data_IF_530228208407
#
_entry.id   IF_530228208407
#
_cell.length_a   1.000
_cell.length_b   1.000
_cell.length_c   1.000
_cell.angle_alpha   90.00
_cell.angle_beta   90.00
_cell.angle_gamma   90.00
#
_symmetry.space_group_name_H-M   'P 1'
#
loop_
_entity.id
_entity.type
_entity.pdbx_description
1 polymer ?
#
# COMPACT_ATOMS: atom_id res chain seq x y z
N UNK A 1 -4.75 -5.70 17.63
CA UNK A 1 -4.49 -6.64 15.88
C UNK A 1 -3.87 -7.85 16.27
N UNK A 2 -3.64 -8.63 15.30
CA UNK A 2 -2.97 -10.13 15.34
C UNK A 2 -1.68 -9.99 15.16
N UNK A 3 -0.99 -10.79 15.89
CA UNK A 3 0.72 -10.93 16.02
C UNK A 3 1.06 -12.07 15.54
N UNK A 4 2.48 -12.19 15.28
CA UNK A 4 3.53 -13.32 14.66
C UNK A 4 2.77 -14.10 16.48
N UNK A 5 2.73 -13.85 17.32
CA UNK A 5 2.05 -14.82 18.56
C UNK A 5 1.43 -15.76 18.25
N UNK A 6 0.40 -14.49 17.82
CA UNK A 6 -0.82 -15.85 17.73
C UNK A 6 -0.66 -16.84 16.07
N UNK A 7 0.15 -16.76 15.40
CA UNK A 7 0.26 -18.05 14.35
C UNK A 7 1.35 -18.78 15.01
N UNK A 8 1.07 -20.76 14.48
CA UNK A 8 1.53 -21.24 14.80
C UNK A 8 1.78 -21.90 12.79
N UNK A 9 3.29 -22.08 12.64
CA UNK A 9 3.21 -22.88 11.21
C UNK A 9 3.73 -24.68 11.97
N UNK A 10 2.89 -25.22 10.80
CA UNK A 10 2.54 -26.46 11.35
C UNK A 10 3.87 -27.19 10.62
N UNK A 11 5.06 -27.87 11.12
CA UNK A 11 6.35 -28.43 10.50
C UNK A 11 5.55 -30.05 9.38
N UNK A 12 6.02 -29.46 8.51
CA UNK A 12 6.06 -30.38 7.75
C UNK A 12 7.69 -31.29 7.94
N UNK A 13 7.59 -32.61 8.41
CA UNK A 13 8.48 -33.50 9.50
C UNK A 13 9.16 -34.14 7.55
N UNK A 14 8.50 -34.02 6.77
CA UNK A 14 9.39 -35.05 5.48
C UNK A 14 8.89 -34.02 4.16
N UNK A 15 9.94 -33.00 3.97
CA UNK A 15 9.54 -32.04 3.30
C UNK A 15 9.04 -32.20 1.56
N UNK A 16 10.07 -33.37 1.48
CA UNK A 16 10.79 -33.75 0.32
C UNK A 16 10.83 -32.86 -0.52
N UNK A 17 11.47 -32.06 -0.40
CA UNK A 17 12.17 -31.05 -1.23
C UNK A 17 13.81 -30.83 -0.61
N UNK A 18 14.63 -29.55 -1.92
CA UNK A 18 15.63 -29.34 -1.80
C UNK A 18 15.67 -28.04 -1.74
N UNK A 19 16.65 -27.38 -0.18
CA UNK A 19 16.55 -26.24 -0.52
C UNK A 19 16.73 -25.14 -1.76
N UNK A 20 18.14 -26.21 -2.61
CA UNK A 20 18.27 -25.30 -3.79
C UNK A 20 16.80 -25.12 -4.78
N UNK A 21 15.76 -26.11 -4.54
CA UNK A 21 14.74 -25.49 -5.36
C UNK A 21 13.91 -24.48 -4.44
N UNK A 22 13.81 -23.80 -3.22
CA UNK A 22 13.18 -23.30 -3.14
C UNK A 22 13.24 -21.43 -4.01
N UNK A 23 12.19 -21.14 -4.44
CA UNK A 23 12.60 -20.16 -4.80
C UNK A 23 10.80 -19.02 -4.29
N UNK A 24 11.48 -17.97 -3.94
CA UNK A 24 9.92 -16.98 -3.11
C UNK A 24 9.71 -15.75 -4.20
N UNK A 25 9.85 -16.19 -5.49
CA UNK A 25 9.00 -14.96 -6.52
C UNK A 25 8.00 -15.02 -6.57
N UNK A 26 7.34 -14.04 -6.51
CA UNK A 26 6.32 -14.11 -6.75
C UNK A 26 5.55 -13.45 -8.08
N UNK A 27 5.03 -13.54 -9.10
CA UNK A 27 3.99 -12.71 -10.16
C UNK A 27 2.73 -12.08 -9.36
N UNK A 28 3.05 -10.63 -9.35
CA UNK A 28 1.88 -9.66 -9.03
C UNK A 28 1.94 -8.53 -10.49
N UNK A 29 0.27 -8.17 -10.85
CA UNK A 29 -0.09 -7.24 -11.61
C UNK A 29 1.60 -7.54 -12.85
N UNK A 30 1.21 -8.45 -13.64
CA UNK A 30 2.16 -9.04 -14.25
C UNK A 30 3.89 -8.44 -14.05
N UNK A 31 3.93 -7.94 -13.34
CA UNK A 31 5.06 -7.99 -12.67
C UNK A 31 5.69 -9.13 -11.69
N UNK A 32 7.55 -9.32 -12.01
CA UNK A 32 7.95 -10.22 -11.50
C UNK A 32 8.60 -9.75 -9.91
N UNK A 33 8.30 -10.17 -8.48
CA UNK A 33 8.86 -9.89 -7.53
C UNK A 33 9.85 -10.76 -6.98
N UNK A 34 11.05 -10.17 -6.78
CA UNK A 34 11.99 -11.57 -6.33
C UNK A 34 11.80 -12.32 -4.49
N UNK A 35 11.15 -11.12 -3.78
CA UNK A 35 10.20 -12.04 -2.54
C UNK A 35 8.65 -11.49 -2.43
N UNK A 36 8.11 -12.21 -1.97
CA UNK A 36 6.55 -11.78 -1.78
C UNK A 36 6.05 -11.02 -0.55
N UNK A 37 6.77 -9.76 -1.13
CA UNK A 37 6.67 -8.59 0.61
C UNK A 37 6.97 -7.90 -0.09
N UNK A 38 6.75 -6.51 0.51
CA UNK A 38 6.99 -5.66 0.21
C UNK A 38 6.96 -4.04 1.43
N UNK A 39 7.38 -3.59 1.43
CA UNK A 39 7.64 -2.44 2.89
C UNK A 39 6.34 -1.84 2.36
N UNK A 40 5.26 -1.84 3.31
CA UNK A 40 3.70 -1.45 3.50
C UNK A 40 3.88 -0.41 4.00
N UNK A 41 2.59 0.96 3.55
CA UNK A 41 2.37 2.07 4.04
C UNK A 41 2.35 1.93 5.68
N UNK A 42 3.32 3.48 6.12
CA UNK A 42 3.08 3.46 7.25
C UNK A 42 2.95 5.04 7.61
N UNK A 43 3.80 5.86 6.87
CA UNK A 43 3.85 7.11 7.20
C UNK A 43 4.15 8.53 6.14
N UNK A 44 3.68 9.61 6.42
CA UNK A 44 3.97 10.51 5.37
C UNK A 44 3.70 11.88 6.10
N UNK A 45 3.93 12.58 5.30
CA UNK A 45 3.83 14.45 5.22
C UNK A 45 3.97 15.20 6.58
N UNK A 46 5.05 14.57 6.92
CA UNK A 46 6.12 15.73 8.13
C UNK A 46 7.31 15.64 7.75
N UNK A 47 8.55 16.49 8.17
CA UNK A 47 9.58 16.21 7.63
C UNK A 47 10.38 14.54 8.57
N UNK A 48 9.99 14.39 9.68
CA UNK A 48 10.53 13.34 9.96
C UNK A 48 10.18 11.90 9.02
N UNK A 49 8.45 11.87 9.04
CA UNK A 49 8.08 11.38 8.02
C UNK A 49 8.90 10.74 6.97
N UNK A 50 8.91 11.99 6.44
CA UNK A 50 9.45 12.19 4.85
C UNK A 50 10.61 11.88 5.11
N UNK A 51 11.72 11.85 6.22
CA UNK A 51 13.14 11.58 6.29
C UNK A 51 13.04 9.26 6.93
N UNK A 52 12.30 9.05 7.17
CA UNK A 52 11.82 7.67 7.24
C UNK A 52 11.47 7.18 6.08
N UNK A 53 10.92 7.61 5.11
CA UNK A 53 10.26 7.32 4.14
C UNK A 53 11.42 7.30 3.08
N UNK A 54 12.06 8.10 2.96
CA UNK A 54 13.60 8.02 2.16
C UNK A 54 14.46 6.87 2.72
N UNK A 55 14.89 6.57 4.00
CA UNK A 55 15.30 5.82 4.03
C UNK A 55 14.91 4.18 3.95
N UNK A 56 13.56 3.73 3.74
CA UNK A 56 12.57 2.60 3.55
C UNK A 56 12.96 2.66 1.98
N UNK A 57 12.90 4.14 1.47
CA UNK A 57 12.91 3.78 -0.20
C UNK A 57 14.49 3.26 -0.53
N UNK A 58 15.65 3.64 0.45
CA UNK A 58 17.10 3.03 -0.18
C UNK A 58 16.67 1.97 0.43
N UNK A 59 16.38 1.29 1.59
CA UNK A 59 16.25 -0.08 1.83
C UNK A 59 15.57 -1.06 0.70
N UNK A 60 14.19 -0.49 -0.07
CA UNK A 60 13.83 -1.17 -0.78
C UNK A 60 14.34 -1.40 -2.26
N UNK A 61 15.14 0.04 -2.49
CA UNK A 61 16.00 -0.07 -3.87
C UNK A 61 17.18 -1.53 -3.85
N UNK A 62 17.89 -1.15 -2.41
CA UNK A 62 19.12 -1.93 -2.54
C UNK A 62 18.76 -3.18 -2.40
N UNK A 63 17.40 -3.92 -1.43
CA UNK A 63 16.98 -5.38 -1.43
C UNK A 63 15.82 -5.56 -2.44
N UNK A 64 15.87 -4.63 -3.73
CA UNK A 64 14.78 -5.15 -4.73
C UNK A 64 13.24 -5.05 -4.48
N UNK A 65 12.66 -4.74 -3.05
CA UNK A 65 11.71 -4.62 -2.65
C UNK A 65 10.52 -3.70 -3.48
N UNK A 66 9.42 -3.98 -3.53
CA UNK A 66 8.31 -2.88 -3.82
C UNK A 66 8.28 -1.90 -2.25
N UNK A 67 7.41 -0.86 -2.80
CA UNK A 67 7.05 -0.55 -1.38
C UNK A 67 5.92 0.85 -1.01
N UNK A 68 5.18 0.79 -0.68
CA UNK A 68 4.10 2.05 -0.59
C UNK A 68 4.42 2.97 0.43
N UNK A 69 3.71 4.32 -0.24
CA UNK A 69 3.93 5.31 0.58
C UNK A 69 2.82 5.36 1.73
N UNK A 70 2.83 5.97 2.94
CA UNK A 70 1.74 6.46 4.17
C UNK A 70 0.73 7.00 3.02
N UNK A 71 -0.82 7.53 3.55
CA UNK A 71 -1.48 8.18 3.27
C UNK A 71 -1.06 9.33 2.33
N UNK A 72 -1.34 9.73 1.52
CA UNK A 72 -1.18 11.09 0.65
C UNK A 72 -2.05 11.58 0.73
N UNK A 73 -3.40 11.71 1.49
CA UNK A 73 -4.46 12.47 1.66
C UNK A 73 -4.12 14.12 2.56
N UNK A 74 -2.98 13.95 3.30
CA UNK A 74 -2.21 15.07 4.24
C UNK A 74 -1.74 16.06 2.50
N UNK A 75 -0.72 15.47 1.62
CA UNK A 75 -0.43 15.96 0.47
C UNK A 75 -1.07 16.72 -0.93
N UNK A 76 -2.28 16.23 -0.63
CA UNK A 76 -3.56 16.28 -1.37
C UNK A 76 -4.27 17.78 -1.25
N UNK A 77 -4.21 17.44 0.58
CA UNK A 77 -5.17 18.95 1.33
C UNK A 77 -3.74 19.87 1.33
N UNK A 78 -2.49 19.88 1.19
CA UNK A 78 -1.14 20.48 1.43
C UNK A 78 -0.86 20.29 0.55
N UNK A 79 -0.45 21.41 -0.94
CA UNK A 79 -0.02 20.74 -2.05
C UNK A 79 1.91 20.64 -1.61
N UNK A 80 2.43 21.44 -0.77
CA UNK A 80 3.83 22.12 -0.58
C UNK A 80 3.71 20.42 0.17
N UNK A 81 3.19 19.83 0.88
CA UNK A 81 4.27 18.52 1.53
C UNK A 81 4.27 17.51 0.29
N UNK A 82 3.68 17.58 -1.07
CA UNK A 82 4.06 16.40 -2.31
C UNK A 82 5.54 16.24 -2.46
N UNK A 83 6.25 16.89 -1.88
CA UNK A 83 7.89 16.89 -2.36
C UNK A 83 8.55 15.92 -1.13
N UNK A 84 8.51 15.76 -0.52
CA UNK A 84 8.22 14.65 0.79
C UNK A 84 8.00 13.09 0.27
N UNK A 85 7.08 13.36 -0.43
CA UNK A 85 6.31 11.89 -0.82
C UNK A 85 7.02 11.49 -2.73
N UNK A 86 7.46 12.86 -2.71
CA UNK A 86 8.06 12.32 -4.88
C UNK A 86 9.48 11.96 -4.14
N UNK A 87 9.93 12.09 -3.42
CA UNK A 87 11.57 11.91 -2.95
C UNK A 87 11.63 10.79 -3.19
N UNK A 88 11.02 9.55 -2.56
CA UNK A 88 10.98 7.90 -3.18
C UNK A 88 10.88 7.67 -4.28
N UNK A 89 10.43 8.21 -5.27
CA UNK A 89 10.57 8.12 -6.54
C UNK A 89 11.62 8.01 -7.01
N UNK A 90 12.66 9.58 -6.46
CA UNK A 90 13.54 9.59 -7.12
C UNK A 90 15.19 8.77 -6.27
N UNK A 91 14.57 8.07 -5.03
CA UNK A 91 15.33 7.44 -4.61
C UNK A 91 15.39 6.02 -5.16
N UNK A 92 14.25 5.77 -5.18
CA UNK A 92 14.00 4.25 -5.87
C UNK A 92 12.86 4.31 -7.28
N UNK A 93 13.76 4.92 -8.59
CA UNK A 93 13.82 5.26 -9.91
C UNK A 93 12.96 4.25 -10.02
N UNK A 94 13.53 3.29 -10.17
CA UNK A 94 13.30 2.09 -11.07
C UNK A 94 12.29 1.02 -10.54
N UNK A 95 11.72 1.08 -9.24
CA UNK A 95 11.14 0.24 -8.05
C UNK A 95 9.58 0.31 -8.27
N UNK A 96 8.72 -0.97 -7.83
CA UNK A 96 7.77 -0.77 -7.88
C UNK A 96 7.05 0.00 -6.57
N UNK A 97 6.49 1.39 -6.83
CA UNK A 97 5.97 2.27 -5.86
C UNK A 97 3.94 1.93 -5.89
N UNK A 98 3.98 1.83 -4.80
CA UNK A 98 2.51 1.81 -4.19
C UNK A 98 1.88 3.20 -3.84
N UNK A 99 1.22 4.19 -4.77
CA UNK A 99 0.52 5.07 -4.19
C UNK A 99 -0.73 5.01 -2.89
N UNK A 100 -0.88 5.98 -2.20
CA UNK A 100 -1.66 5.28 -0.97
C UNK A 100 -2.50 6.28 -0.63
N UNK A 101 -3.98 6.27 -0.63
CA UNK A 101 -5.26 7.18 -0.54
C UNK A 101 -6.63 6.33 0.50
N UNK A 102 -7.34 7.07 1.20
CA UNK A 102 -8.62 6.47 1.81
C UNK A 102 -9.68 6.45 0.99
N UNK A 103 -10.63 5.24 1.35
CA UNK A 103 -11.39 5.28 0.29
C UNK A 103 -12.71 6.64 0.02
N UNK A 104 -12.48 7.23 0.57
CA UNK A 104 -13.13 8.55 0.59
C UNK A 104 -12.59 9.49 -0.72
N UNK A 105 -11.75 9.14 -0.87
CA UNK A 105 -11.11 10.27 -1.94
C UNK A 105 -11.72 10.38 -3.60
N UNK A 106 -11.75 11.01 -4.07
CA UNK A 106 -12.29 11.05 -5.41
C UNK A 106 -11.27 10.23 -6.72
N UNK A 107 -11.86 9.90 -7.72
CA UNK A 107 -10.90 9.37 -9.12
C UNK A 107 -10.11 10.32 -9.15
N UNK A 108 -10.33 11.78 -9.39
CA UNK A 108 -9.08 12.64 -9.28
C UNK A 108 -8.12 12.69 -8.11
N UNK A 109 -8.68 12.74 -7.21
CA UNK A 109 -7.45 12.55 -6.17
C UNK A 109 -6.79 11.12 -6.25
N UNK A 110 -7.50 10.12 -6.97
CA UNK A 110 -5.98 8.90 -6.78
C UNK A 110 -5.78 8.83 -8.01
N UNK A 111 -6.07 9.74 -8.95
CA UNK A 111 -4.96 10.13 -10.13
C UNK A 111 -3.90 11.30 -9.56
N UNK A 112 -4.12 12.04 -8.93
CA UNK A 112 -2.79 12.96 -8.39
C UNK A 112 -2.26 12.46 -7.36
N UNK A 113 -2.79 11.22 -6.54
CA UNK A 113 -1.80 10.35 -5.67
C UNK A 113 -0.63 9.70 -6.51
N UNK A 114 -1.23 9.05 -7.40
CA UNK A 114 -0.34 8.15 -8.48
C UNK A 114 0.66 9.15 -8.96
N UNK A 115 0.31 10.00 -9.58
CA UNK A 115 0.85 11.05 -10.47
C UNK A 115 2.16 11.58 -9.50
N UNK A 116 1.71 12.14 -7.95
CA UNK A 116 2.56 12.53 -7.27
C UNK A 116 4.20 11.86 -6.62
N UNK A 117 3.99 10.53 -7.28
CA UNK A 117 4.95 9.24 -6.79
C UNK A 117 5.23 9.01 -7.90
N UNK A 118 4.26 9.37 -9.41
CA UNK A 118 4.72 7.87 -10.26
C UNK A 118 4.52 6.28 -10.08
N UNK A 119 3.23 6.68 -9.35
CA UNK A 119 3.49 5.10 -9.07
C UNK A 119 2.83 4.42 -9.89
N UNK A 120 2.90 2.91 -9.80
CA UNK A 120 2.62 1.30 -10.40
C UNK A 120 1.57 0.86 -10.18
N UNK A 121 1.36 1.17 -8.79
CA UNK A 121 -0.17 0.94 -8.37
C UNK A 121 -0.66 1.96 -7.34
N UNK A 122 -2.10 1.51 -6.94
CA UNK A 122 -2.64 2.77 -5.89
C UNK A 122 -3.56 1.52 -4.45
N UNK A 123 -2.89 1.73 -3.30
CA UNK A 123 -3.87 1.20 -2.26
C UNK A 123 -5.06 2.32 -2.10
N UNK A 124 -5.56 1.47 -1.79
CA UNK A 124 -7.02 2.42 -1.30
C UNK A 124 -7.16 1.70 0.28
N UNK A 125 -7.12 2.20 1.05
CA UNK A 125 -7.21 1.90 2.65
C UNK A 125 -8.39 1.89 3.15
N UNK A 126 -9.50 0.85 4.12
CA UNK A 126 -10.59 1.04 4.13
C UNK A 126 -10.71 0.68 5.81
N UNK A 127 -11.09 1.32 6.39
CA UNK A 127 -11.09 1.15 7.97
C UNK A 127 -12.48 2.31 8.69
N UNK A 128 -13.68 1.81 8.90
CA UNK A 128 -14.34 2.49 9.61
C UNK A 128 -14.09 2.70 11.19
N UNK A 129 -13.49 1.61 11.85
CA UNK A 129 -13.04 1.91 13.46
C UNK A 129 -12.07 2.70 13.07
N UNK A 130 -11.26 3.02 12.68
CA UNK A 130 -9.93 4.17 12.87
C UNK A 130 -10.84 5.61 12.39
N UNK A 131 -11.59 5.47 11.15
CA UNK A 131 -11.97 6.95 10.71
C UNK A 131 -13.12 7.71 11.90
N UNK A 132 -13.78 6.53 12.96
CA UNK A 132 -14.65 7.51 13.80
C UNK A 132 -14.17 8.11 14.66
N UNK A 133 -12.86 7.92 15.39
CA UNK A 133 -12.46 8.56 16.36
C UNK A 133 -11.55 9.70 15.93
N UNK A 134 -11.48 9.92 15.05
CA UNK A 134 -10.57 10.67 14.11
C UNK A 134 -11.32 11.99 13.80
N UNK A 135 -11.28 13.34 14.63
CA UNK A 135 -11.76 14.35 14.35
C UNK A 135 -11.96 14.90 12.82
N UNK A 136 -11.51 14.56 11.92
CA UNK A 136 -11.63 14.88 10.49
C UNK A 136 -11.50 13.49 9.95
N UNK A 137 -12.19 12.19 10.50
CA UNK A 137 -11.97 10.97 9.97
C UNK A 137 -13.48 10.61 8.80
N UNK A 138 -13.90 9.88 7.85
CA UNK A 138 -15.07 9.57 7.00
C UNK A 138 -16.63 9.53 8.43
N UNK A 139 -17.66 10.09 7.89
CA UNK A 139 -18.99 9.78 8.61
C UNK A 139 -19.87 8.80 7.54
N UNK A 140 -19.13 8.61 6.11
CA UNK A 140 -20.08 8.40 5.47
C UNK A 140 -19.02 6.94 4.50
N UNK A 141 -19.66 5.66 5.05
CA UNK A 141 -19.09 4.67 4.29
C UNK A 141 -19.39 4.35 3.24
N UNK A 142 -19.86 4.94 2.20
CA UNK A 142 -20.35 4.43 1.05
C UNK A 142 -19.20 4.26 0.20
N UNK A 143 -17.93 3.33 0.24
CA UNK A 143 -17.13 3.33 -0.01
C UNK A 143 -16.40 2.30 -1.65
N UNK A 144 -18.04 1.32 -1.83
CA UNK A 144 -18.25 0.74 -2.85
C UNK A 144 -18.24 1.21 -4.50
N UNK A 145 -18.62 1.72 -3.98
CA UNK A 145 -19.22 2.25 -5.53
C UNK A 145 -17.61 3.59 -6.00
N UNK A 146 -17.14 4.07 -4.91
CA UNK A 146 -16.30 4.64 -4.97
C UNK A 146 -14.99 4.37 -5.80
N UNK A 147 -14.74 3.06 -4.93
CA UNK A 147 -13.52 2.10 -5.11
C UNK A 147 -13.91 1.44 -6.70
N UNK A 148 -15.27 0.85 -6.99
CA UNK A 148 -15.01 0.58 -8.44
C UNK A 148 -14.85 1.74 -9.36
N UNK A 149 -15.45 2.51 -9.38
CA UNK A 149 -15.45 3.82 -9.81
C UNK A 149 -13.64 3.83 -10.44
N UNK A 150 -13.08 4.10 -9.25
CA UNK A 150 -11.50 4.42 -9.25
C UNK A 150 -10.77 3.01 -10.34
N UNK A 151 -10.69 1.83 -9.39
CA UNK A 151 -10.39 0.43 -9.98
C UNK A 151 -10.82 0.89 -11.85
N UNK A 152 -11.79 0.72 -12.18
CA UNK A 152 -12.24 1.10 -13.48
C UNK A 152 -12.12 1.88 -14.30
N UNK A 153 -11.26 2.81 -13.93
CA UNK A 153 -11.00 3.95 -14.69
C UNK A 153 -9.43 4.43 -14.60
N UNK A 154 -8.74 4.12 -13.19
CA UNK A 154 -7.33 4.51 -12.73
C UNK A 154 -6.09 3.48 -14.05
N UNK A 155 -5.29 4.43 -14.31
CA UNK A 155 -4.54 3.76 -15.60
C UNK A 155 -3.75 2.39 -14.89
N UNK A 156 -3.53 2.38 -13.87
CA UNK A 156 -2.64 1.53 -12.77
C UNK A 156 -3.83 0.34 -11.91
N UNK A 157 -3.15 -0.66 -11.70
CA UNK A 157 -3.45 -1.45 -10.60
C UNK A 157 -3.62 -1.07 -9.32
N UNK A 158 -5.04 -1.51 -8.77
CA UNK A 158 -5.77 -1.01 -7.79
C UNK A 158 -5.68 -2.07 -6.45
N UNK A 159 -5.43 -1.81 -5.37
CA UNK A 159 -5.48 -2.80 -4.09
C UNK A 159 -6.48 -2.31 -3.09
N UNK A 160 -7.27 -2.85 -2.52
CA UNK A 160 -8.09 -2.41 -1.69
C UNK A 160 -7.18 -3.13 -0.11
N UNK A 161 -7.01 -2.78 0.84
CA UNK A 161 -6.66 -2.99 1.88
C UNK A 161 -7.09 -2.19 3.08
N UNK A 162 -6.84 -3.16 4.07
CA UNK A 162 -6.89 -2.88 5.62
C UNK A 162 -6.17 -2.45 6.66
N UNK A 163 -6.23 -2.18 7.75
CA UNK A 163 -4.90 -1.18 8.84
C UNK A 163 -4.80 -1.99 9.29
N UNK A 164 -5.08 -3.53 9.38
CA UNK A 164 -4.73 -4.25 10.84
C UNK A 164 -5.89 -5.28 11.21
N UNK A 165 -6.98 -4.89 11.18
CA UNK A 165 -8.19 -5.65 11.57
C UNK A 165 -8.58 -6.87 11.17
N UNK A 166 -8.10 -6.96 9.56
CA UNK A 166 -8.31 -7.97 8.32
C UNK A 166 -9.86 -7.96 7.95
N UNK A 167 -10.16 -8.41 6.22
CA UNK A 167 -11.21 -7.97 6.32
C UNK A 167 -12.05 -9.67 6.07
N UNK A 168 -13.66 -8.86 5.97
CA UNK A 168 -14.48 -10.32 6.48
C UNK A 168 -14.47 -11.01 4.69
N UNK A 169 -14.89 -12.18 4.54
CA UNK A 169 -14.88 -13.21 3.59
C UNK A 169 -16.17 -12.15 3.11
N UNK A 170 -17.21 -11.87 3.55
CA UNK A 170 -18.38 -10.55 2.61
C UNK A 170 -17.50 -9.46 2.04
N UNK A 171 -16.77 -8.87 2.82
CA UNK A 171 -16.40 -7.96 1.95
C UNK A 171 -15.22 -8.18 0.96
N UNK A 172 -14.71 -9.14 0.93
CA UNK A 172 -13.56 -9.78 0.10
C UNK A 172 -14.22 -10.61 -1.42
N UNK A 173 -15.78 -10.90 -1.07
CA UNK A 173 -16.58 -10.61 -2.01
C UNK A 173 -17.10 -9.87 -2.89
N UNK A 174 -17.61 -9.05 -1.98
CA UNK A 174 -18.06 -7.37 -2.63
C UNK A 174 -17.00 -6.83 -3.29
N UNK A 175 -15.58 -6.93 -3.20
CA UNK A 175 -14.37 -6.18 -4.20
C UNK A 175 -14.24 -7.02 -5.68
#
# INVERSE_FOLDING_TARGET
GLTFSDSRIIPNSLPELSTKKINFSSEVFGQNFEFPFYIEAMTGGTERADKINAQLAEIAKNQHLAMAVGSQSIALKFPELAAGFSEVRKIHSSGFLFANIGAGHSLENAKRAVDMIEANALEIHVNTAQELPMDEGDREFYWLENINEIASQLEVPVIVKEVGFGISQKTFKAL
#
